data_IF_985716868715
#
_entry.id   IF_985716868715
#
_cell.length_a   1.000
_cell.length_b   1.000
_cell.length_c   1.000
_cell.angle_alpha   90.00
_cell.angle_beta   90.00
_cell.angle_gamma   90.00
#
_symmetry.space_group_name_H-M   'P 1'
#
loop_
_entity.id
_entity.type
_entity.pdbx_description
1 polymer ?
#
# COMPACT_ATOMS: atom_id res chain seq x y z
N UNK A 1 5.16 17.45 -0.74
CA UNK A 1 4.99 16.67 -2.04
C UNK A 1 3.43 15.71 -1.86
N UNK A 2 2.93 15.76 -2.80
CA UNK A 2 1.34 15.53 -2.76
C UNK A 2 1.16 14.03 -3.98
N UNK A 3 1.28 12.71 -3.08
CA UNK A 3 0.39 11.81 -4.02
C UNK A 3 -1.03 11.84 -4.16
N UNK A 4 -1.31 11.92 -5.74
CA UNK A 4 -2.85 11.54 -6.02
C UNK A 4 -3.50 9.94 -5.83
N UNK A 5 -4.72 9.88 -5.28
CA UNK A 5 -5.74 9.24 -5.01
C UNK A 5 -6.87 9.64 -5.35
N UNK A 6 -7.99 8.47 -6.15
CA UNK A 6 -9.37 8.84 -6.79
C UNK A 6 -9.47 8.40 -7.82
N UNK A 7 -10.12 8.23 -8.78
CA UNK A 7 -10.12 8.23 -9.56
C UNK A 7 -11.29 8.80 -10.81
N UNK A 8 -12.14 9.70 -10.10
CA UNK A 8 -13.34 10.73 -10.41
C UNK A 8 -12.62 11.83 -10.15
N UNK A 9 -13.27 13.27 -10.77
CA UNK A 9 -12.99 14.43 -10.23
C UNK A 9 -13.27 15.30 -9.05
N UNK A 10 -14.01 14.68 -8.84
CA UNK A 10 -15.10 15.06 -7.99
C UNK A 10 -14.54 14.70 -6.02
N UNK A 11 -13.82 13.54 -6.41
CA UNK A 11 -13.18 12.21 -5.47
C UNK A 11 -11.50 12.06 -5.40
N UNK A 12 -11.05 13.54 -6.30
CA UNK A 12 -9.41 13.47 -6.21
C UNK A 12 -9.31 14.03 -4.66
N UNK A 13 -8.51 13.05 -3.97
CA UNK A 13 -7.28 13.23 -2.88
C UNK A 13 -5.94 13.46 -2.80
N UNK A 14 -5.11 14.77 -2.86
CA UNK A 14 -4.19 14.84 -2.43
C UNK A 14 -3.58 14.85 -1.29
N UNK A 15 -2.86 13.50 -0.75
CA UNK A 15 -2.11 12.94 0.82
C UNK A 15 -1.20 13.54 0.14
N UNK A 16 -0.15 14.12 1.38
CA UNK A 16 0.80 15.17 1.62
C UNK A 16 2.07 13.42 1.62
N UNK A 17 2.98 13.26 1.39
CA UNK A 17 4.04 12.41 1.38
C UNK A 17 5.15 13.41 1.90
N UNK A 18 6.41 12.36 2.52
CA UNK A 18 7.51 13.44 2.64
C UNK A 18 7.83 13.71 1.19
N UNK A 19 9.10 14.91 1.48
CA UNK A 19 9.61 15.72 -0.02
C UNK A 19 10.70 14.79 -0.40
N UNK A 20 10.63 12.95 -0.83
CA UNK A 20 11.95 12.46 -1.24
C UNK A 20 11.66 11.35 -2.34
N UNK A 21 12.58 11.14 -3.11
CA UNK A 21 12.43 10.63 -4.58
C UNK A 21 11.95 9.02 -4.35
N UNK A 22 12.32 8.67 -2.96
CA UNK A 22 12.41 7.16 -2.74
C UNK A 22 10.46 7.17 -2.54
N UNK A 23 9.62 7.91 -2.62
CA UNK A 23 8.29 8.26 -2.55
C UNK A 23 7.56 8.20 -3.97
N UNK A 24 8.71 8.57 -4.89
CA UNK A 24 8.00 8.44 -6.30
C UNK A 24 7.36 7.04 -6.51
N UNK A 25 6.80 6.59 -7.49
CA UNK A 25 6.31 5.32 -7.81
C UNK A 25 6.45 5.53 -9.34
N UNK A 26 6.34 4.51 -9.96
CA UNK A 26 6.27 4.39 -11.76
C UNK A 26 4.88 4.45 -11.87
N UNK A 27 3.58 3.31 -11.41
CA UNK A 27 2.57 3.92 -11.50
C UNK A 27 1.47 5.16 -11.19
N UNK A 28 2.25 6.33 -10.83
CA UNK A 28 1.41 7.05 -9.65
C UNK A 28 1.79 8.08 -10.50
N UNK A 29 0.99 9.59 -10.19
CA UNK A 29 1.10 10.90 -10.22
C UNK A 29 1.39 11.37 -9.02
N UNK A 30 1.64 12.69 -8.98
CA UNK A 30 2.81 13.52 -7.95
C UNK A 30 1.75 15.00 -8.31
N UNK A 31 2.03 15.73 -7.31
CA UNK A 31 1.97 17.07 -7.35
C UNK A 31 3.39 17.64 -6.28
N UNK A 32 3.85 18.72 -7.12
CA UNK A 32 4.83 19.05 -6.31
C UNK A 32 4.20 20.96 -6.31
N UNK A 33 3.97 21.05 -5.00
CA UNK A 33 3.75 22.95 -5.11
C UNK A 33 4.75 23.57 -4.17
N UNK A 34 5.35 24.22 -4.27
CA UNK A 34 6.60 25.23 -4.24
C UNK A 34 5.74 26.03 -3.42
N UNK A 35 5.84 26.47 -2.28
CA UNK A 35 5.41 27.82 -1.22
C UNK A 35 5.88 29.11 -1.70
N UNK A 36 7.06 29.21 -1.51
CA UNK A 36 8.09 30.42 -1.91
C UNK A 36 7.64 31.04 -3.39
N UNK A 37 7.35 29.97 -4.96
CA UNK A 37 7.36 30.40 -6.12
C UNK A 37 5.86 30.60 -5.87
N UNK A 38 5.23 29.95 -5.83
CA UNK A 38 3.90 29.20 -6.03
C UNK A 38 3.94 28.36 -6.90
N UNK A 39 5.15 28.35 -7.56
CA UNK A 39 4.70 26.71 -8.56
C UNK A 39 4.54 26.05 -8.18
N UNK A 40 3.33 24.81 -9.48
CA UNK A 40 2.88 23.89 -8.89
C UNK A 40 3.75 22.85 -10.78
N UNK A 41 4.13 21.97 -10.25
CA UNK A 41 4.60 20.86 -10.99
C UNK A 41 4.15 19.57 -10.82
N UNK A 42 3.69 18.96 -12.07
CA UNK A 42 3.26 17.26 -11.64
C UNK A 42 4.30 16.54 -12.11
N UNK A 43 4.61 15.50 -11.35
CA UNK A 43 5.41 14.45 -11.59
C UNK A 43 4.87 13.32 -12.25
N UNK A 44 4.91 12.13 -13.55
CA UNK A 44 4.02 11.47 -13.88
C UNK A 44 4.92 10.16 -13.88
N UNK A 45 4.77 8.99 -13.08
CA UNK A 45 5.39 8.23 -13.51
C UNK A 45 5.29 7.78 -14.63
N UNK A 46 6.41 6.64 -15.65
CA UNK A 46 6.01 6.18 -16.71
C UNK A 46 5.66 5.03 -17.15
N UNK A 47 5.00 4.59 -16.07
CA UNK A 47 3.19 3.80 -16.37
C UNK A 47 2.21 4.06 -15.13
N UNK A 48 2.17 5.26 -14.85
CA UNK A 48 0.65 6.56 -14.55
C UNK A 48 -0.39 5.91 -15.65
N UNK A 49 -1.50 5.44 -15.53
CA UNK A 49 -2.72 5.65 -15.69
C UNK A 49 -2.99 6.70 -16.86
N UNK A 50 -3.25 7.36 -17.57
CA UNK A 50 -3.97 8.46 -18.48
C UNK A 50 -4.71 8.97 -17.79
N UNK A 51 -5.80 8.53 -17.23
CA UNK A 51 -6.59 9.10 -16.41
C UNK A 51 -6.36 9.59 -14.91
N UNK A 52 -5.32 8.87 -14.55
CA UNK A 52 -4.19 9.97 -13.38
C UNK A 52 -3.78 10.92 -13.67
N UNK A 53 -3.25 11.31 -14.58
CA UNK A 53 -2.23 11.85 -15.06
C UNK A 53 -3.27 13.33 -15.54
N UNK A 54 -4.61 13.18 -16.11
CA UNK A 54 -5.14 14.04 -16.20
C UNK A 54 -5.65 14.66 -15.36
N UNK A 55 -6.45 13.88 -14.36
CA UNK A 55 -6.68 14.36 -12.72
C UNK A 55 -5.62 14.88 -12.09
N UNK A 56 -4.34 14.20 -12.01
CA UNK A 56 -3.12 15.38 -11.83
C UNK A 56 -3.44 16.82 -12.23
N UNK A 57 -3.63 16.71 -13.25
CA UNK A 57 -3.95 18.64 -14.43
C UNK A 57 -4.83 18.89 -13.08
N UNK A 58 -5.94 18.61 -13.38
CA UNK A 58 -7.30 18.93 -12.60
C UNK A 58 -7.30 19.43 -11.80
N UNK A 59 -6.52 18.67 -10.75
CA UNK A 59 -5.86 18.89 -9.17
C UNK A 59 -4.80 20.33 -8.93
N UNK A 60 -4.23 20.10 -9.61
CA UNK A 60 -3.23 21.48 -9.93
C UNK A 60 -3.97 22.74 -10.39
N UNK A 61 -4.69 22.68 -11.61
CA UNK A 61 -5.60 23.44 -11.96
C UNK A 61 -6.66 24.33 -10.30
N UNK A 62 -7.25 23.10 -9.98
CA UNK A 62 -8.31 23.96 -9.21
C UNK A 62 -7.60 24.08 -7.74
N UNK A 63 -6.38 23.74 -7.06
CA UNK A 63 -5.30 24.41 -6.82
C UNK A 63 -5.24 25.80 -6.72
N UNK A 64 -4.51 26.62 -8.00
CA UNK A 64 -4.13 27.77 -8.29
C UNK A 64 -5.39 28.46 -8.57
N UNK A 65 -6.79 27.99 -9.07
CA UNK A 65 -8.02 28.51 -8.94
C UNK A 65 -8.59 29.28 -7.48
N UNK A 66 -8.13 28.32 -6.85
CA UNK A 66 -8.52 28.52 -5.23
C UNK A 66 -7.93 29.01 -4.45
N UNK A 67 -6.54 28.92 -4.95
CA UNK A 67 -5.42 30.06 -4.10
C UNK A 67 -5.36 29.39 -3.07
N UNK A 68 -5.46 27.83 -2.62
CA UNK A 68 -5.33 27.46 -1.44
C UNK A 68 -3.87 27.93 -0.38
N UNK A 69 -4.05 29.03 0.75
CA UNK A 69 -3.35 29.81 1.08
C UNK A 69 -2.67 28.90 1.87
N UNK A 70 -2.67 27.63 2.38
CA UNK A 70 -2.16 26.88 3.33
C UNK A 70 -1.21 26.00 2.78
N UNK A 71 -1.24 25.67 1.53
CA UNK A 71 -0.34 25.19 0.65
C UNK A 71 1.08 25.55 0.19
N UNK A 72 0.32 26.75 0.33
CA UNK A 72 1.96 27.79 0.13
C UNK A 72 2.69 28.74 1.13
N UNK A 73 2.42 27.61 2.09
CA UNK A 73 3.50 27.86 3.75
C UNK A 73 5.09 27.49 3.59
N UNK A 74 4.61 26.27 3.04
CA UNK A 74 6.16 25.45 2.78
C UNK A 74 6.74 25.53 1.31
N UNK A 75 8.23 25.68 1.77
CA UNK A 75 8.96 25.29 0.78
C UNK A 75 9.41 23.87 0.42
N UNK A 76 9.04 23.58 -0.85
CA UNK A 76 9.15 21.73 -1.49
C UNK A 76 11.07 22.00 -1.47
N UNK A 77 11.66 21.36 -1.17
CA UNK A 77 13.43 20.94 -1.15
C UNK A 77 13.07 20.14 -2.61
N UNK A 78 14.29 20.64 -3.70
CA UNK A 78 14.45 19.58 -4.67
C UNK A 78 14.56 18.07 -4.44
N UNK A 79 13.17 17.46 -5.03
CA UNK A 79 13.55 15.67 -5.13
C UNK A 79 13.87 15.22 -6.47
N UNK A 80 14.14 15.93 -7.31
CA UNK A 80 14.31 15.32 -8.55
C UNK A 80 15.67 16.16 -8.91
N UNK A 81 16.66 14.93 -9.10
CA UNK A 81 17.71 15.60 -9.70
C UNK A 81 19.18 14.75 -9.32
N UNK A 82 19.31 14.79 -7.59
CA UNK A 82 20.25 14.14 -6.90
C UNK A 82 19.89 12.80 -6.11
N UNK A 83 18.77 12.39 -6.39
CA UNK A 83 18.43 10.97 -6.34
C UNK A 83 18.91 10.09 -7.11
N UNK A 84 19.25 8.88 -7.22
CA UNK A 84 19.19 7.89 -8.25
C UNK A 84 18.37 7.72 -8.86
N UNK A 85 18.55 7.14 -10.26
CA UNK A 85 17.05 7.13 -11.13
C UNK A 85 16.43 6.24 -11.04
N UNK A 86 17.00 5.10 -9.99
CA UNK A 86 16.59 3.71 -10.00
C UNK A 86 15.40 3.72 -9.35
N UNK A 87 15.55 4.74 -8.01
CA UNK A 87 14.63 5.01 -6.72
C UNK A 87 12.71 4.99 -7.78
N UNK A 88 12.77 6.01 -8.67
CA UNK A 88 11.33 6.59 -9.38
C UNK A 88 11.18 6.05 -10.94
N UNK A 89 12.35 5.54 -11.37
CA UNK A 89 12.08 4.82 -12.61
C UNK A 89 12.37 3.42 -12.91
N UNK A 90 12.09 2.46 -11.71
CA UNK A 90 12.47 1.18 -11.18
C UNK A 90 11.42 0.76 -13.01
N UNK A 91 10.50 0.62 -13.54
CA UNK A 91 9.36 0.15 -13.84
C UNK A 91 9.76 0.67 -15.36
N UNK A 92 10.70 1.44 -16.03
CA UNK A 92 11.10 2.05 -17.10
C UNK A 92 11.39 1.49 -18.53
N UNK A 93 12.33 0.62 -17.97
CA UNK A 93 12.20 -0.44 -19.35
C UNK A 93 11.37 -2.25 -19.09
N UNK A 94 10.64 -1.61 -17.78
CA UNK A 94 9.61 -3.13 -18.11
C UNK A 94 8.52 -3.32 -18.87
N UNK A 95 8.14 -4.05 -19.83
CA UNK A 95 7.25 -4.23 -20.90
C UNK A 95 6.12 -5.06 -20.60
N UNK A 96 6.12 -5.64 -19.30
CA UNK A 96 4.94 -6.00 -18.74
C UNK A 96 3.30 -5.04 -18.58
N UNK A 97 2.13 -5.21 -18.98
CA UNK A 97 1.29 -5.19 -18.92
C UNK A 97 0.94 -4.66 -17.35
N UNK A 98 0.85 -3.03 -17.57
CA UNK A 98 0.46 -2.46 -15.84
C UNK A 98 -1.03 -1.97 -15.75
N UNK A 99 -1.94 -2.52 -16.48
CA UNK A 99 -3.93 -1.92 -17.00
C UNK A 99 -4.19 -2.70 -16.01
N UNK A 100 -3.96 -3.06 -14.59
CA UNK A 100 -4.60 -3.64 -13.00
C UNK A 100 -4.72 -2.91 -12.23
N UNK A 101 -5.88 -3.34 -11.44
CA UNK A 101 -5.33 -2.56 -9.89
C UNK A 101 -5.34 -3.95 -8.72
N UNK A 102 -4.17 -3.49 -8.29
CA UNK A 102 -4.06 -4.75 -7.47
C UNK A 102 -5.06 -5.25 -6.44
N UNK A 103 -5.44 -6.76 -6.47
CA UNK A 103 -6.02 -6.89 -4.98
C UNK A 103 -5.27 -7.36 -3.44
N UNK A 104 -5.76 -7.48 -2.33
CA UNK A 104 -6.04 -7.61 -0.99
C UNK A 104 -6.86 -8.54 -0.29
N UNK A 105 -6.39 -9.46 0.33
CA UNK A 105 -7.00 -10.17 0.58
C UNK A 105 -6.81 -10.39 2.08
N UNK A 106 -7.23 -10.52 3.30
CA UNK A 106 -6.98 -10.93 4.85
C UNK A 106 -7.08 -12.11 4.61
N UNK A 107 -6.24 -13.01 5.25
CA UNK A 107 -6.94 -14.35 6.16
C UNK A 107 -6.31 -14.12 6.96
N UNK A 108 -7.92 -14.35 8.24
CA UNK A 108 -8.69 -14.76 9.34
C UNK A 108 -8.99 -16.18 9.48
N UNK A 109 -9.16 -16.19 10.89
CA UNK A 109 -9.11 -17.85 11.66
C UNK A 109 -10.01 -17.54 12.78
N UNK A 110 -11.71 -17.41 12.65
CA UNK A 110 -12.35 -17.06 14.13
C UNK A 110 -12.44 -18.37 15.07
N UNK A 111 -12.06 -17.82 16.00
CA UNK A 111 -11.81 -18.41 17.32
C UNK A 111 -13.23 -18.82 17.96
N UNK A 112 -14.70 -18.31 17.66
CA UNK A 112 -15.51 -18.72 17.78
C UNK A 112 -16.18 -19.52 17.25
N UNK A 113 -15.97 -20.04 16.26
CA UNK A 113 -16.73 -21.34 15.68
C UNK A 113 -15.68 -21.83 14.46
N UNK A 114 -15.15 -23.32 15.28
CA UNK A 114 -14.48 -24.95 14.27
C UNK A 114 -13.09 -24.54 13.67
N UNK A 115 -12.58 -22.90 14.12
CA UNK A 115 -11.09 -23.10 13.10
C UNK A 115 -11.41 -22.58 12.04
N UNK A 116 -12.29 -21.86 11.48
CA UNK A 116 -12.23 -22.18 9.82
C UNK A 116 -11.36 -21.07 9.26
N UNK A 117 -10.29 -21.06 8.19
CA UNK A 117 -9.92 -20.11 7.62
C UNK A 117 -10.65 -19.93 6.82
N UNK A 118 -10.81 -18.17 7.06
CA UNK A 118 -11.31 -17.78 5.98
C UNK A 118 -10.23 -16.77 5.11
N UNK A 119 -10.91 -15.96 3.89
CA UNK A 119 -10.24 -15.03 3.07
C UNK A 119 -11.46 -14.03 2.99
N UNK A 120 -10.79 -12.94 3.57
CA UNK A 120 -11.61 -11.58 2.90
C UNK A 120 -11.01 -10.64 2.28
N UNK A 121 -11.52 -10.10 1.04
CA UNK A 121 -10.94 -9.27 -0.37
C UNK A 121 -11.20 -8.12 0.80
N UNK A 122 -10.31 -7.03 0.74
CA UNK A 122 -10.40 -5.71 1.27
C UNK A 122 -10.37 -4.83 -0.38
N UNK A 123 -11.39 -3.86 -0.27
CA UNK A 123 -12.40 -3.19 -1.42
C UNK A 123 -11.50 -1.81 -1.08
N UNK A 124 -11.25 -1.24 -2.32
CA UNK A 124 -10.52 0.20 -2.50
C UNK A 124 -11.94 1.01 -2.10
N UNK A 125 -11.66 2.31 -1.30
CA UNK A 125 -13.06 2.66 -1.22
C UNK A 125 -12.95 3.63 -2.69
N UNK A 126 -12.03 3.80 -3.66
CA UNK A 126 -12.06 4.73 -4.53
C UNK A 126 -12.43 4.11 -5.89
N UNK A 127 -12.36 2.75 -5.71
CA UNK A 127 -13.11 1.65 -6.92
C UNK A 127 -13.65 2.43 -7.88
N UNK A 128 -13.41 2.47 -9.31
CA UNK A 128 -14.09 2.75 -10.65
C UNK A 128 -14.07 1.25 -10.65
N UNK A 129 -15.31 0.91 -11.72
CA UNK A 129 -15.78 -0.07 -12.49
C UNK A 129 -14.58 -0.15 -13.93
N UNK A 130 -14.38 0.76 -14.78
CA UNK A 130 -13.89 0.96 -16.08
C UNK A 130 -12.08 1.69 -15.75
N UNK A 131 -12.05 2.28 -14.56
CA UNK A 131 -10.55 2.77 -14.15
C UNK A 131 -10.20 1.95 -13.32
N UNK A 132 -8.51 1.88 -13.48
CA UNK A 132 -7.72 1.10 -13.06
C UNK A 132 -6.93 1.94 -11.31
N UNK A 133 -6.74 1.41 -11.01
CA UNK A 133 -6.06 2.31 -9.32
C UNK A 133 -4.83 1.00 -8.99
N UNK A 134 -3.75 1.76 -9.69
CA UNK A 134 -2.35 1.12 -9.46
C UNK A 134 -1.64 1.00 -7.57
N UNK A 135 -2.10 1.56 -6.70
CA UNK A 135 -1.77 1.78 -5.30
C UNK A 135 -2.95 1.31 -4.48
N UNK A 136 -4.09 1.03 -4.14
CA UNK A 136 -5.30 0.90 -3.64
C UNK A 136 -5.38 0.54 -2.21
N UNK A 137 -4.02 0.05 -1.50
CA UNK A 137 -3.78 -0.01 -0.53
C UNK A 137 -2.80 1.09 0.00
N UNK A 138 -3.12 0.97 1.37
CA UNK A 138 -1.77 1.39 2.07
C UNK A 138 -1.31 0.93 3.11
N UNK A 139 0.11 1.05 3.97
CA UNK A 139 0.49 0.47 4.90
C UNK A 139 -0.18 0.96 5.97
N UNK A 140 -0.88 1.69 6.77
CA UNK A 140 -1.87 1.70 7.78
C UNK A 140 -2.54 0.50 7.53
N UNK A 141 -3.40 -0.05 6.96
CA UNK A 141 -4.33 -0.99 6.40
C UNK A 141 -3.85 -2.14 7.09
N UNK A 142 -2.17 -2.38 6.74
CA UNK A 142 -1.92 -3.37 7.02
C UNK A 142 -0.98 -3.52 8.89
N UNK A 143 -0.75 -2.69 9.26
CA UNK A 143 -0.27 -2.01 10.60
C UNK A 143 -1.58 -2.04 11.56
N UNK A 144 -2.39 -1.39 11.14
CA UNK A 144 -3.60 -1.61 12.21
C UNK A 144 -4.73 -2.56 12.23
N UNK A 145 -4.34 -3.52 11.41
CA UNK A 145 -5.19 -4.37 11.77
C UNK A 145 -4.78 -5.50 12.88
N UNK A 146 -5.76 -6.25 13.27
CA UNK A 146 -5.58 -6.90 14.78
C UNK A 146 -4.48 -8.05 14.25
N UNK A 147 -3.03 -7.93 15.05
CA UNK A 147 -2.49 -9.02 14.67
C UNK A 147 -2.00 -10.02 15.81
N UNK A 148 -1.33 -11.09 15.40
CA UNK A 148 -1.00 -11.23 14.13
C UNK A 148 -2.32 -11.84 12.78
N UNK A 149 -1.88 -11.11 11.94
CA UNK A 149 -2.61 -11.83 10.75
C UNK A 149 -2.15 -11.90 9.65
N UNK A 150 -2.25 -12.03 8.13
CA UNK A 150 -1.85 -12.62 6.67
C UNK A 150 -2.76 -11.86 6.15
N UNK A 151 -2.11 -11.20 5.03
CA UNK A 151 -2.67 -9.98 4.08
C UNK A 151 -1.58 -11.15 2.80
N UNK A 152 -2.84 -10.92 1.59
CA UNK A 152 -1.86 -11.92 0.48
C UNK A 152 -2.26 -10.66 -0.65
N UNK A 153 -1.80 -10.29 -1.00
CA UNK A 153 -1.50 -9.04 -2.40
C UNK A 153 -1.05 -9.77 -3.45
N UNK A 154 -2.39 -9.70 -4.92
CA UNK A 154 -2.34 -10.20 -6.12
C UNK A 154 -2.04 -8.56 -6.95
N UNK A 155 -0.91 -9.03 -7.32
CA UNK A 155 0.23 -7.54 -8.25
C UNK A 155 0.03 -8.56 -9.90
N UNK A 156 -1.14 -8.94 -10.60
CA UNK A 156 -0.91 -9.46 -11.56
C UNK A 156 -0.23 -10.49 -12.06
N UNK A 157 1.47 -10.43 -12.09
CA UNK A 157 2.25 -10.97 -12.31
C UNK A 157 2.54 -11.96 -11.21
N UNK A 158 2.42 -11.05 -10.41
CA UNK A 158 3.43 -12.03 -8.74
C UNK A 158 1.73 -12.01 -7.29
N UNK A 159 2.03 -12.80 -6.44
CA UNK A 159 1.35 -12.68 -5.79
C UNK A 159 2.27 -12.54 -4.17
N UNK A 160 2.54 -11.49 -3.73
CA UNK A 160 2.89 -11.16 -2.28
C UNK A 160 2.05 -11.41 -1.26
N UNK A 161 3.40 -11.86 -0.20
CA UNK A 161 2.46 -12.66 1.34
C UNK A 161 3.10 -11.36 2.22
N UNK A 162 2.07 -10.78 3.42
CA UNK A 162 2.49 -9.96 4.40
C UNK A 162 2.22 -10.62 5.17
N UNK A 163 3.08 -11.13 6.48
CA UNK A 163 2.87 -11.66 7.67
C UNK A 163 3.01 -10.75 8.77
N UNK A 164 1.44 -10.50 9.68
CA UNK A 164 1.96 -9.63 10.67
C UNK A 164 2.95 -10.24 11.78
N UNK A 165 3.13 -9.39 12.69
CA UNK A 165 3.69 -9.44 14.24
C UNK A 165 2.96 -10.24 15.63
N UNK A 166 3.63 -10.57 16.14
CA UNK A 166 3.28 -11.36 17.30
C UNK A 166 3.06 -10.01 18.38
N UNK A 167 1.84 -9.01 19.01
CA UNK A 167 1.92 -8.35 19.89
C UNK A 167 3.51 -8.95 21.24
N UNK A 168 3.76 -7.80 21.11
CA UNK A 168 4.77 -8.08 22.34
C UNK A 168 4.31 -7.45 23.72
N UNK A 169 2.57 -7.59 24.31
CA UNK A 169 2.04 -8.08 25.46
C UNK A 169 1.85 -9.27 25.60
N UNK A 170 1.61 -9.98 24.47
CA UNK A 170 1.20 -11.55 24.81
C UNK A 170 2.49 -12.30 24.95
N UNK A 171 3.82 -11.53 24.72
CA UNK A 171 5.05 -11.80 24.91
C UNK A 171 5.19 -11.82 26.78
N UNK A 172 4.72 -10.39 27.28
CA UNK A 172 5.37 -9.90 28.48
C UNK A 172 4.66 -10.82 29.68
N UNK A 173 3.61 -11.95 29.68
CA UNK A 173 2.97 -12.00 30.35
C UNK A 173 4.09 -13.18 31.45
N UNK A 174 5.30 -13.19 31.17
CA UNK A 174 6.34 -13.69 32.64
C UNK A 174 7.21 -12.86 33.00
N UNK A 175 7.10 -12.01 33.85
CA UNK A 175 8.15 -11.08 34.29
C UNK A 175 9.48 -11.14 34.65
N UNK A 176 9.47 -12.66 34.83
CA UNK A 176 11.06 -13.33 34.67
C UNK A 176 11.44 -14.18 33.73
N UNK A 177 12.20 -13.27 32.97
CA UNK A 177 13.33 -14.09 32.32
C UNK A 177 14.14 -12.79 31.54
N UNK A 178 15.21 -12.71 31.66
CA UNK A 178 16.02 -12.17 30.55
C UNK A 178 16.28 -12.42 29.55
N UNK A 179 16.53 -12.03 28.62
CA UNK A 179 16.87 -12.03 27.64
C UNK A 179 17.15 -13.47 26.71
N UNK A 180 15.99 -14.19 25.99
CA UNK A 180 16.49 -14.88 24.85
C UNK A 180 15.98 -16.31 24.30
N UNK A 181 14.94 -16.42 25.15
CA UNK A 181 14.14 -17.21 25.25
C UNK A 181 13.07 -17.55 24.50
N UNK A 182 12.67 -18.37 23.63
CA UNK A 182 11.38 -18.63 22.74
C UNK A 182 10.10 -18.76 23.82
N UNK A 183 8.78 -18.31 22.91
CA UNK A 183 7.68 -17.94 23.56
C UNK A 183 7.11 -19.22 23.68
N UNK A 184 7.76 -20.93 24.43
CA UNK A 184 7.28 -21.77 24.19
C UNK A 184 6.88 -23.17 25.36
N UNK A 185 6.13 -22.32 25.97
CA UNK A 185 4.92 -22.70 27.37
C UNK A 185 3.99 -22.75 27.42
N UNK A 186 3.90 -21.31 27.83
CA UNK A 186 2.34 -21.32 28.42
C UNK A 186 1.17 -20.56 27.41
N UNK A 187 1.70 -20.88 25.61
CA UNK A 187 0.64 -20.05 24.55
C UNK A 187 0.69 -21.11 23.52
N UNK A 188 0.81 -22.24 23.69
CA UNK A 188 1.51 -23.20 22.81
C UNK A 188 0.35 -23.37 21.70
N UNK A 189 -0.49 -23.52 21.79
CA UNK A 189 -2.14 -23.21 21.44
C UNK A 189 -1.96 -22.51 19.98
N UNK A 190 -1.72 -21.54 21.01
CA UNK A 190 -1.95 -19.81 19.70
C UNK A 190 -0.63 -19.77 19.27
N UNK A 191 0.21 -20.81 19.51
CA UNK A 191 1.62 -20.57 18.49
C UNK A 191 1.44 -21.53 17.46
N UNK A 192 0.70 -22.66 17.35
CA UNK A 192 0.66 -23.99 16.73
C UNK A 192 -0.59 -23.74 15.33
N UNK A 193 -1.46 -23.27 16.69
CA UNK A 193 -2.82 -22.10 15.42
C UNK A 193 -2.48 -21.80 14.24
N UNK A 194 -1.20 -20.55 14.32
CA UNK A 194 -0.45 -19.41 13.99
C UNK A 194 0.38 -19.83 12.68
N UNK A 195 1.00 -21.19 13.31
CA UNK A 195 1.61 -21.97 12.19
C UNK A 195 0.77 -22.69 11.19
N UNK A 196 -0.83 -23.33 11.77
CA UNK A 196 -1.61 -23.98 10.99
C UNK A 196 -2.00 -23.12 10.31
N UNK A 197 -2.63 -21.83 10.21
CA UNK A 197 -2.97 -20.64 9.69
C UNK A 197 -2.08 -20.15 9.00
N UNK A 198 -0.42 -19.82 9.05
CA UNK A 198 0.59 -19.48 7.88
C UNK A 198 0.62 -20.60 6.87
N UNK A 199 0.37 -22.29 7.32
CA UNK A 199 0.34 -23.11 6.19
C UNK A 199 -0.63 -23.10 5.23
N UNK A 200 -1.87 -22.71 5.57
CA UNK A 200 -3.24 -22.74 4.89
C UNK A 200 -3.49 -21.54 3.96
N UNK A 201 -2.53 -20.97 4.46
CA UNK A 201 -2.46 -19.15 3.93
C UNK A 201 -1.37 -19.57 2.57
N UNK A 202 -0.42 -20.08 2.99
CA UNK A 202 0.53 -20.55 1.59
C UNK A 202 0.01 -21.25 1.22
N UNK A 203 -0.70 -22.63 1.32
CA UNK A 203 -1.34 -23.15 0.53
C UNK A 203 -2.53 -22.56 -0.67
N UNK A 204 -3.41 -22.40 0.17
CA UNK A 204 -3.98 -21.00 -0.39
C UNK A 204 -3.34 -19.77 -1.70
N UNK A 205 -2.48 -19.31 -1.24
CA UNK A 205 -1.62 -18.57 -2.05
C UNK A 205 -1.35 -19.14 -3.33
N UNK A 206 -0.78 -20.09 -3.57
CA UNK A 206 0.31 -21.25 -4.24
C UNK A 206 -0.84 -21.68 -5.68
N UNK A 207 -2.06 -21.58 -4.59
CA UNK A 207 -3.68 -22.95 -5.29
C UNK A 207 -4.00 -22.07 -6.43
N UNK A 208 -4.34 -20.16 -5.37
CA UNK A 208 -4.85 -19.38 -6.32
C UNK A 208 -4.25 -18.90 -7.11
N UNK A 209 -2.71 -18.96 -7.31
CA UNK A 209 -1.69 -18.36 -8.45
C UNK A 209 -1.66 -19.40 -9.83
N UNK A 210 -1.94 -20.70 -9.27
CA UNK A 210 -1.88 -21.88 -10.39
C UNK A 210 -3.30 -21.24 -10.57
N UNK A 211 -4.76 -21.24 -10.45
CA UNK A 211 -5.93 -20.99 -10.94
C UNK A 211 -5.98 -20.21 -12.05
N UNK A 212 -4.86 -19.02 -11.25
CA UNK A 212 -4.80 -17.84 -12.04
C UNK A 212 -4.05 -17.60 -13.62
N UNK A 213 -2.72 -18.47 -13.50
CA UNK A 213 -1.69 -18.90 -14.20
C UNK A 213 -2.20 -20.13 -15.41
N UNK A 214 -2.71 -20.85 -14.98
CA UNK A 214 -2.89 -22.22 -15.94
C UNK A 214 -1.80 -23.39 -15.10
#
# INVERSE_FOLDING_TARGET
MYILKGNDENEIILKEVNCDAKQLRSRASFVFINGATGQIFIWNGCKSPEHSRNLAKVASDLIKEKKVSDLFKDNVKKVIGDSPRDFYASLLENTNDFSFTPRMFNFSCTSNTKGIFESTELQYPFRCKDLISPYPFTQNQLYSARQPTIFMIDNMSEVWMWMGWWPIEDMRLSPTEERGESPTNENRAGVNRWISERKAALQTAVSYWKAKKG
#
